data_IF_236790783486
#
_entry.id   IF_236790783486
#
_cell.length_a   1.000
_cell.length_b   1.000
_cell.length_c   1.000
_cell.angle_alpha   90.00
_cell.angle_beta   90.00
_cell.angle_gamma   90.00
#
_symmetry.space_group_name_H-M   'P 1'
#
loop_
_entity.id
_entity.type
_entity.pdbx_description
1 polymer ?
#
# COMPACT_ATOMS: atom_id res chain seq x y z
N UNK A 1 -2.13 -3.36 1.30
CA UNK A 1 -3.19 -1.94 0.94
C UNK A 1 -3.03 -0.72 2.09
N UNK A 2 -2.91 -0.28 2.16
CA UNK A 2 -2.22 0.95 2.75
C UNK A 2 -3.03 2.54 1.94
N UNK A 3 -3.74 3.20 3.33
CA UNK A 3 -3.65 4.67 2.73
C UNK A 3 -4.40 5.39 4.04
N UNK A 4 -4.42 6.35 3.60
CA UNK A 4 -4.89 7.36 5.24
C UNK A 4 -5.97 8.02 5.01
N UNK A 5 -6.73 8.89 6.06
CA UNK A 5 -7.81 9.33 6.15
C UNK A 5 -8.47 8.96 5.13
N UNK A 6 -8.93 10.07 4.56
CA UNK A 6 -10.35 9.93 3.26
C UNK A 6 -9.39 9.25 2.14
N UNK A 7 -8.45 9.22 1.98
CA UNK A 7 -7.63 8.71 0.72
C UNK A 7 -8.32 8.62 -0.73
N UNK A 8 -8.44 9.90 -1.39
CA UNK A 8 -9.28 9.99 -2.75
C UNK A 8 -8.23 9.51 -3.76
N UNK A 9 -6.99 9.15 -3.29
CA UNK A 9 -6.62 8.93 -4.62
C UNK A 9 -5.79 7.55 -5.18
N UNK A 10 -6.38 6.48 -3.85
CA UNK A 10 -6.16 5.09 -4.00
C UNK A 10 -5.00 4.59 -3.89
N UNK A 11 -5.38 2.81 -3.41
CA UNK A 11 -4.10 2.34 -2.71
C UNK A 11 -2.98 2.45 -3.06
N UNK A 12 -2.19 2.81 -1.72
CA UNK A 12 -0.61 2.79 -1.73
C UNK A 12 -0.36 1.27 -1.79
N UNK A 13 0.86 1.25 -2.46
CA UNK A 13 1.83 -0.06 -2.29
C UNK A 13 3.32 -0.01 -2.19
N UNK A 14 3.61 0.03 -1.24
CA UNK A 14 4.91 0.86 -0.67
C UNK A 14 5.94 -0.50 -0.32
N UNK A 15 6.90 -0.27 -0.55
CA UNK A 15 7.72 -1.16 0.28
C UNK A 15 9.25 -0.01 1.09
N UNK A 16 9.78 -0.83 2.30
CA UNK A 16 10.64 -0.22 3.34
C UNK A 16 11.61 -1.34 3.34
N UNK A 17 12.93 -1.11 3.16
CA UNK A 17 14.18 -1.59 2.99
C UNK A 17 15.11 -0.55 3.62
N UNK A 18 16.49 -1.84 4.31
CA UNK A 18 17.36 -1.05 4.40
C UNK A 18 18.04 -0.20 3.12
N UNK A 19 19.23 0.17 3.71
CA UNK A 19 19.72 0.85 2.49
C UNK A 19 20.29 0.00 0.97
N UNK A 20 20.30 0.34 -0.17
CA UNK A 20 20.26 -0.60 -0.87
C UNK A 20 19.70 -0.95 -2.11
N UNK A 21 17.96 -0.73 -1.84
CA UNK A 21 17.36 -0.73 -2.59
C UNK A 21 16.70 0.48 -3.12
N UNK A 22 16.82 0.96 -4.28
CA UNK A 22 15.42 2.08 -5.27
C UNK A 22 15.13 1.41 -6.20
N UNK A 23 13.95 2.35 -6.88
CA UNK A 23 12.89 2.35 -7.81
C UNK A 23 13.15 3.42 -8.67
N UNK A 24 14.07 3.94 -9.07
CA UNK A 24 14.29 5.22 -10.04
C UNK A 24 15.35 4.05 -11.60
N UNK A 25 14.12 3.26 -11.39
CA UNK A 25 14.52 2.18 -12.95
C UNK A 25 13.32 1.73 -13.37
N UNK A 26 13.24 1.00 -14.58
CA UNK A 26 12.11 1.25 -15.63
C UNK A 26 11.26 -0.29 -14.64
N UNK A 27 10.08 0.60 -14.32
CA UNK A 27 9.04 -0.75 -13.35
C UNK A 27 7.67 -1.01 -14.90
N UNK A 28 7.55 -1.66 -14.78
CA UNK A 28 6.11 -2.56 -15.78
C UNK A 28 5.41 -2.28 -15.08
N UNK A 29 4.73 -0.90 -14.86
CA UNK A 29 3.12 -1.18 -13.96
C UNK A 29 2.42 0.18 -14.24
N UNK A 30 0.89 0.31 -14.31
CA UNK A 30 0.25 1.02 -14.18
C UNK A 30 -0.32 1.74 -13.18
N UNK A 31 0.01 1.70 -12.22
CA UNK A 31 0.22 2.84 -11.51
C UNK A 31 1.22 4.19 -11.00
N UNK A 32 1.04 4.70 -10.39
CA UNK A 32 1.85 6.15 -10.51
C UNK A 32 2.93 5.96 -9.27
N UNK A 33 4.69 6.55 -9.84
CA UNK A 33 5.59 6.35 -8.91
C UNK A 33 5.23 7.46 -7.80
N UNK A 34 5.22 7.46 -6.71
CA UNK A 34 5.41 8.55 -5.46
C UNK A 34 6.97 8.81 -4.99
N UNK A 35 7.56 7.69 -4.50
CA UNK A 35 9.15 7.74 -4.15
C UNK A 35 9.93 6.79 -4.83
N UNK A 36 11.21 6.97 -4.98
CA UNK A 36 11.73 5.52 -5.84
C UNK A 36 13.14 5.43 -4.52
N UNK A 37 12.99 5.58 -3.76
CA UNK A 37 14.13 5.32 -2.36
C UNK A 37 13.33 4.26 -1.45
N UNK A 38 13.57 3.04 -1.58
CA UNK A 38 12.99 2.34 -0.04
C UNK A 38 13.49 2.66 1.05
N UNK A 39 14.41 3.39 1.31
CA UNK A 39 15.40 2.86 2.45
C UNK A 39 14.07 3.48 3.49
N UNK A 40 13.88 2.96 4.70
CA UNK A 40 13.06 3.32 6.17
C UNK A 40 13.54 4.45 6.51
N UNK A 41 14.55 4.93 6.55
CA UNK A 41 15.48 6.07 7.41
C UNK A 41 15.71 7.44 6.43
N UNK A 42 15.07 7.38 5.02
CA UNK A 42 14.99 8.27 4.53
C UNK A 42 13.60 8.91 4.39
N UNK A 43 13.11 10.25 3.82
CA UNK A 43 12.15 10.81 3.65
C UNK A 43 10.73 10.49 4.97
N UNK A 44 11.17 10.62 5.59
CA UNK A 44 10.34 10.02 7.03
C UNK A 44 9.65 8.71 7.23
N UNK A 45 10.60 7.62 6.99
CA UNK A 45 10.04 6.61 6.38
C UNK A 45 8.67 6.66 5.09
N UNK A 46 9.05 7.02 4.32
CA UNK A 46 8.04 7.14 3.25
C UNK A 46 8.09 5.97 2.33
N UNK A 47 9.00 5.18 2.24
CA UNK A 47 9.67 3.95 1.34
C UNK A 47 9.50 4.17 -0.08
N UNK A 48 9.77 3.26 -1.29
CA UNK A 48 9.25 3.71 -2.28
C UNK A 48 7.93 3.29 -2.71
N UNK A 49 6.70 4.08 -2.89
CA UNK A 49 5.44 3.73 -2.75
C UNK A 49 5.29 3.86 -4.70
N UNK A 50 3.89 3.35 -4.94
CA UNK A 50 3.38 3.13 -6.40
C UNK A 50 1.90 3.39 -5.73
N UNK A 51 0.81 4.55 -6.09
CA UNK A 51 -0.49 4.54 -6.47
C UNK A 51 -1.15 4.28 -7.34
N UNK A 52 -2.60 3.47 -6.99
CA UNK A 52 -3.23 3.21 -7.40
C UNK A 52 -3.96 4.10 -8.16
N UNK A 53 -5.85 3.54 -9.09
CA UNK A 53 -6.20 4.29 -9.09
C UNK A 53 -7.71 4.70 -7.82
N UNK A 54 -8.04 5.48 -8.04
CA UNK A 54 -9.32 6.09 -6.88
C UNK A 54 -10.05 4.60 -6.54
N UNK A 55 -10.44 3.69 -7.75
CA UNK A 55 -10.69 2.45 -7.45
C UNK A 55 -10.61 1.07 -7.10
N UNK A 56 -9.06 1.40 -6.04
CA UNK A 56 -8.19 0.41 -5.70
C UNK A 56 -8.54 0.16 -3.94
N UNK A 57 -9.14 1.83 -3.55
CA UNK A 57 -9.19 1.56 -2.38
C UNK A 57 -10.32 2.31 -1.90
N UNK A 58 -11.02 2.33 -0.42
CA UNK A 58 -12.01 3.08 0.08
C UNK A 58 -13.11 2.87 -0.28
N UNK A 59 -14.06 3.81 -0.03
CA UNK A 59 -15.45 3.72 -0.31
C UNK A 59 -15.56 3.12 -2.06
N UNK A 60 -14.68 3.92 -3.09
CA UNK A 60 -14.78 3.33 -4.55
C UNK A 60 -14.60 1.86 -4.42
N UNK A 61 -13.48 1.35 -3.83
CA UNK A 61 -13.69 -0.18 -3.56
C UNK A 61 -14.53 -0.61 -3.38
N UNK A 62 -15.23 -0.15 -2.23
CA UNK A 62 -16.26 -0.86 -1.15
C UNK A 62 -17.53 -0.98 -2.39
N UNK A 63 -17.76 0.15 -3.30
CA UNK A 63 -18.83 0.38 -3.87
C UNK A 63 -19.31 -0.55 -5.56
N UNK A 64 -17.73 -0.93 -5.47
CA UNK A 64 -17.53 -1.71 -6.54
C UNK A 64 -17.71 -3.63 -5.94
N UNK A 65 -17.55 -3.52 -4.85
CA UNK A 65 -17.98 -5.28 -4.15
C UNK A 65 -16.66 -5.80 -3.69
N UNK A 66 -15.66 -4.40 -3.39
CA UNK A 66 -14.37 -5.32 -3.48
C UNK A 66 -13.80 -5.38 -4.59
N UNK A 67 -12.39 -6.70 -4.03
CA UNK A 67 -11.72 -7.06 -4.82
C UNK A 67 -10.58 -8.36 -4.87
N UNK A 68 -9.40 -8.32 -5.77
CA UNK A 68 -8.32 -9.18 -5.10
C UNK A 68 -7.49 -8.46 -5.31
N UNK A 69 -6.62 -8.92 -4.16
CA UNK A 69 -4.96 -8.19 -3.97
C UNK A 69 -4.18 -9.40 -4.49
N UNK A 70 -3.46 -8.94 -4.88
CA UNK A 70 -2.49 -10.65 -5.80
C UNK A 70 -1.23 -9.68 -5.44
N UNK A 71 -0.25 -11.16 -4.45
CA UNK A 71 1.40 -10.45 -4.65
C UNK A 71 2.20 -11.65 -4.57
N UNK A 72 2.93 -11.16 -5.90
CA UNK A 72 3.86 -12.47 -6.09
C UNK A 72 5.29 -11.91 -5.54
N UNK A 73 5.97 -12.46 -4.75
CA UNK A 73 7.77 -12.08 -4.17
C UNK A 73 8.39 -13.09 -4.99
N UNK A 74 9.46 -13.02 -5.75
CA UNK A 74 10.53 -13.79 -6.09
C UNK A 74 11.80 -13.05 -6.19
N UNK A 75 13.22 -13.41 -6.45
CA UNK A 75 14.16 -13.15 -6.34
C UNK A 75 14.56 -11.75 -7.53
N UNK A 76 13.29 -11.90 -8.87
CA UNK A 76 13.42 -10.63 -9.52
C UNK A 76 12.42 -9.97 -9.23
N UNK A 77 12.15 -9.42 -8.20
CA UNK A 77 10.90 -8.74 -7.45
C UNK A 77 9.48 -8.67 -6.84
N UNK A 78 9.31 -8.43 -6.47
CA UNK A 78 7.99 -7.86 -5.80
C UNK A 78 6.93 -7.32 -6.54
N UNK A 79 5.55 -7.33 -7.31
CA UNK A 79 4.62 -7.48 -8.34
C UNK A 79 3.42 -8.11 -7.86
N UNK A 80 2.15 -7.88 -8.93
CA UNK A 80 1.18 -8.75 -8.99
C UNK A 80 1.58 -10.23 -9.83
N UNK A 81 1.20 -11.25 -9.49
CA UNK A 81 1.75 -12.84 -10.12
C UNK A 81 1.13 -12.52 -11.31
N UNK A 82 2.22 -13.72 -11.79
CA UNK A 82 1.31 -13.72 -13.49
C UNK A 82 0.70 -14.56 -14.13
N UNK A 83 -0.52 -14.47 -13.83
CA UNK A 83 -1.16 -15.87 -14.42
C UNK A 83 -1.71 -15.31 -15.88
N UNK A 84 -1.52 -16.57 -16.64
CA UNK A 84 -1.41 -16.57 -17.93
C UNK A 84 -2.67 -15.43 -18.28
N UNK A 85 -2.78 -14.56 -19.17
CA UNK A 85 -3.71 -13.57 -19.71
C UNK A 85 -4.02 -11.96 -18.45
N UNK A 86 -3.54 -11.71 -17.33
CA UNK A 86 -3.23 -10.87 -16.86
C UNK A 86 -2.50 -9.52 -17.40
N UNK A 87 -2.76 -8.67 -16.97
CA UNK A 87 -2.00 -7.76 -17.77
C UNK A 87 -1.08 -7.20 -16.89
N UNK A 88 -0.57 -5.87 -17.07
CA UNK A 88 0.61 -5.29 -16.26
C UNK A 88 0.36 -5.13 -14.72
N UNK A 89 1.14 -5.49 -13.93
CA UNK A 89 0.85 -4.93 -12.55
C UNK A 89 0.52 -4.20 -12.35
N UNK A 90 -0.40 -3.59 -11.07
CA UNK A 90 -0.61 -2.40 -10.50
C UNK A 90 0.59 -1.77 -9.99
N UNK A 91 1.79 -2.11 -9.57
CA UNK A 91 2.84 -1.64 -8.76
C UNK A 91 3.58 -2.68 -9.13
N UNK A 92 4.97 -2.30 -9.60
CA UNK A 92 6.06 -3.45 -10.24
C UNK A 92 7.54 -2.65 -9.36
N UNK A 93 7.92 -3.76 -8.46
CA UNK A 93 9.27 -3.65 -7.98
C UNK A 93 10.04 -4.54 -7.95
N UNK A 94 11.09 -4.10 -9.03
CA UNK A 94 11.84 -4.80 -10.12
C UNK A 94 13.46 -5.26 -8.71
N UNK A 95 13.98 -6.43 -9.23
CA UNK A 95 15.57 -6.25 -8.57
C UNK A 95 16.64 -5.36 -9.08
N UNK A 96 16.30 -4.95 -10.14
CA UNK A 96 17.47 -4.18 -11.31
C UNK A 96 18.28 -3.08 -10.55
N UNK A 97 18.03 -2.32 -8.84
CA UNK A 97 18.53 -1.92 -8.32
C UNK A 97 18.33 -2.47 -6.66
N UNK A 98 17.76 -3.48 -6.31
CA UNK A 98 17.27 -3.73 -5.10
C UNK A 98 17.54 -5.37 -5.40
N UNK A 99 18.63 -6.08 -4.31
CA UNK A 99 18.29 -6.92 -3.97
C UNK A 99 17.38 -7.61 -3.43
N UNK A 100 16.22 -8.29 -3.81
CA UNK A 100 14.87 -8.70 -2.62
C UNK A 100 15.60 -9.80 -1.94
N UNK A 101 16.53 -10.80 -2.03
CA UNK A 101 16.68 -11.58 -1.45
C UNK A 101 17.76 -11.35 -0.09
N UNK A 102 18.19 -10.06 -0.04
CA UNK A 102 18.87 -9.87 1.04
C UNK A 102 17.96 -9.08 1.80
N UNK A 103 17.17 -8.01 1.31
CA UNK A 103 16.00 -7.11 1.78
C UNK A 103 14.97 -8.13 2.32
N UNK A 104 14.68 -8.93 1.64
CA UNK A 104 13.25 -9.12 2.55
C UNK A 104 13.42 -11.01 2.81
N UNK A 105 12.88 -11.17 3.88
CA UNK A 105 12.77 -12.69 4.66
C UNK A 105 11.84 -13.16 4.70
N UNK A 106 11.34 -14.17 5.28
CA UNK A 106 10.35 -14.86 5.59
C UNK A 106 9.21 -13.61 6.32
N UNK A 107 8.26 -13.06 5.73
CA UNK A 107 7.26 -12.67 5.83
C UNK A 107 6.17 -13.41 6.47
N UNK A 108 4.93 -12.32 7.52
CA UNK A 108 3.94 -12.33 7.87
C UNK A 108 3.11 -11.19 7.17
N UNK A 109 1.75 -12.23 6.81
CA UNK A 109 0.81 -11.31 6.64
C UNK A 109 0.22 -10.72 7.80
N UNK A 110 0.42 -9.15 7.88
CA UNK A 110 -0.53 -8.11 8.93
C UNK A 110 -1.44 -7.60 8.27
N UNK A 111 -2.80 -7.51 8.93
CA UNK A 111 -4.12 -7.11 8.86
C UNK A 111 -4.25 -5.97 9.86
N UNK A 112 -4.40 -5.00 9.31
CA UNK A 112 -4.90 -4.14 10.56
C UNK A 112 -5.58 -2.53 10.37
N UNK A 113 -6.22 -2.05 10.96
CA UNK A 113 -6.88 -0.78 10.97
C UNK A 113 -6.37 -0.47 12.04
N UNK A 114 -5.21 1.06 12.11
CA UNK A 114 -5.39 1.44 13.14
C UNK A 114 -5.72 3.42 12.91
N UNK A 115 -6.03 4.10 14.03
CA UNK A 115 -6.12 5.69 13.76
C UNK A 115 -5.18 6.49 14.04
N UNK A 116 -5.52 7.43 13.60
CA UNK A 116 -4.54 8.19 13.58
C UNK A 116 -3.17 7.89 13.93
N UNK A 117 -2.24 8.42 14.50
CA UNK A 117 -0.61 8.31 14.66
C UNK A 117 0.14 9.34 13.63
N UNK A 118 1.14 9.01 13.41
CA UNK A 118 2.34 9.87 13.16
C UNK A 118 2.08 10.06 11.28
N UNK A 119 1.47 9.06 10.78
CA UNK A 119 1.45 9.06 9.25
C UNK A 119 0.23 9.89 9.17
N UNK A 120 -0.54 9.79 9.70
CA UNK A 120 -2.25 10.09 9.70
C UNK A 120 -2.16 11.40 9.66
N UNK A 121 -1.62 12.23 11.22
CA UNK A 121 -1.77 13.31 11.76
C UNK A 121 -0.90 14.35 10.55
N UNK A 122 0.07 13.89 10.06
CA UNK A 122 1.47 14.86 9.14
C UNK A 122 0.74 15.12 7.86
N UNK A 123 -0.56 14.41 7.79
CA UNK A 123 -1.71 15.11 5.93
C UNK A 123 -3.00 15.22 6.59
N UNK A 124 -3.05 15.28 8.15
CA UNK A 124 -4.28 15.50 8.62
C UNK A 124 -5.32 17.04 7.94
N UNK A 125 -4.58 18.23 8.22
CA UNK A 125 -5.16 19.51 7.78
C UNK A 125 -5.41 19.86 6.35
N UNK A 126 -4.60 18.61 5.35
CA UNK A 126 -5.25 18.71 4.11
C UNK A 126 -6.15 17.59 3.77
N UNK A 127 -6.41 16.57 5.00
CA UNK A 127 -7.08 15.92 3.98
C UNK A 127 -8.49 15.87 4.21
N UNK A 128 -9.23 16.81 4.38
CA UNK A 128 -10.68 17.19 4.44
C UNK A 128 -11.92 16.51 5.59
N UNK A 129 -10.82 15.97 6.18
CA UNK A 129 -11.19 15.47 7.24
C UNK A 129 -11.91 16.32 8.30
N UNK A 130 -12.88 16.01 9.35
CA UNK A 130 -13.51 17.37 10.36
C UNK A 130 -12.74 17.68 11.22
N UNK A 131 -12.94 18.27 12.54
CA UNK A 131 -12.40 18.21 13.55
C UNK A 131 -10.96 19.24 13.90
N UNK A 132 -10.63 19.36 14.89
CA UNK A 132 -9.55 20.46 15.12
C UNK A 132 -8.01 18.93 14.89
N UNK A 133 -8.19 17.68 15.22
CA UNK A 133 -7.10 17.31 14.85
C UNK A 133 -7.42 15.85 14.65
N UNK A 134 -6.75 14.42 14.27
CA UNK A 134 -7.19 13.44 13.77
C UNK A 134 -7.86 12.63 15.13
N UNK A 135 -7.08 13.07 16.36
CA UNK A 135 -7.58 12.46 18.03
C UNK A 135 -8.68 13.05 17.95
N UNK A 136 -8.80 14.19 17.93
CA UNK A 136 -9.94 15.01 18.06
C UNK A 136 -11.64 14.34 17.53
N UNK A 137 -11.44 13.92 16.25
CA UNK A 137 -12.63 13.60 15.09
C UNK A 137 -12.30 12.23 15.74
N UNK A 138 -11.65 11.45 16.33
CA UNK A 138 -11.59 9.87 16.81
C UNK A 138 -12.52 9.69 17.95
N UNK A 139 -12.18 10.76 18.93
CA UNK A 139 -13.02 10.83 19.79
C UNK A 139 -14.27 10.92 19.63
N UNK A 140 -14.84 12.42 19.11
CA UNK A 140 -15.59 12.71 19.15
C UNK A 140 -17.07 12.16 18.10
N UNK A 141 -16.42 11.17 16.79
CA UNK A 141 -17.02 10.32 15.59
C UNK A 141 -17.35 9.36 15.85
N UNK A 142 -18.19 8.65 16.77
CA UNK A 142 -17.86 6.99 16.67
C UNK A 142 -18.47 6.72 15.34
N UNK A 143 -19.33 7.52 14.55
CA UNK A 143 -20.14 7.11 13.62
C UNK A 143 -19.67 6.98 12.44
N UNK A 144 -18.44 7.83 12.31
CA UNK A 144 -17.51 7.62 11.39
C UNK A 144 -17.08 6.91 11.02
N UNK A 145 -16.67 6.44 11.67
CA UNK A 145 -16.17 4.34 11.75
C UNK A 145 -17.09 3.38 11.48
N UNK A 146 -18.13 3.21 11.43
CA UNK A 146 -18.56 2.58 10.97
C UNK A 146 -18.99 1.78 9.88
N UNK A 147 -18.53 2.42 8.88
CA UNK A 147 -17.77 1.45 7.69
C UNK A 147 -15.78 0.80 7.69
N UNK A 148 -15.50 1.58 9.08
CA UNK A 148 -13.66 1.27 8.98
C UNK A 148 -13.71 -0.83 9.67
N UNK A 149 -13.82 -1.47 8.18
CA UNK A 149 -13.82 -3.04 9.05
C UNK A 149 -13.53 -3.47 7.86
N UNK A 150 -12.99 -4.30 8.07
CA UNK A 150 -12.40 -5.48 6.91
C UNK A 150 -13.41 -6.91 7.00
N UNK A 151 -13.82 -7.53 5.66
CA UNK A 151 -14.28 -8.48 5.05
C UNK A 151 -13.38 -9.30 4.16
N UNK A 152 -13.17 -10.74 4.60
CA UNK A 152 -12.50 -11.34 3.46
C UNK A 152 -13.30 -12.24 3.06
N UNK A 153 -12.83 -12.68 2.12
CA UNK A 153 -13.60 -14.21 1.34
C UNK A 153 -12.99 -15.17 1.58
N UNK A 154 -11.45 -14.66 1.28
CA UNK A 154 -10.73 -15.66 1.60
C UNK A 154 -9.19 -15.52 1.37
N UNK A 155 -8.36 -16.42 2.12
CA UNK A 155 -6.21 -15.92 1.88
C UNK A 155 -5.91 -17.57 1.40
N UNK A 156 -5.19 -16.89 -0.27
CA UNK A 156 -4.54 -18.26 -0.29
C UNK A 156 -2.84 -17.94 -0.62
N UNK A 157 -2.06 -19.00 0.26
CA UNK A 157 -0.76 -18.65 0.04
C UNK A 157 -0.25 -20.11 -1.26
N UNK A 158 0.91 -19.68 -2.19
CA UNK A 158 1.45 -20.32 -2.87
C UNK A 158 2.74 -19.89 -3.19
N UNK A 159 3.09 -21.33 -3.30
CA UNK A 159 4.41 -21.35 -3.34
C UNK A 159 5.27 -21.91 -5.41
N UNK A 160 5.72 -20.92 -5.80
CA UNK A 160 6.69 -21.82 -7.04
C UNK A 160 7.45 -23.04 -6.99
N UNK A 161 6.76 -24.15 -7.87
CA UNK A 161 8.18 -25.42 -7.78
C UNK A 161 9.13 -24.91 -8.67
#
# INVERSE_FOLDING_TARGET
MEAINQDTDGNQMTLHTTSGCDMDVKCKQTGTKLQSDCKNSTNGNAGCGVEGSVSTYGTNFNDGGGGYMAMEWRDEGIRSPDPSGWGNAMADFPNTACDMSSHFKNQSLIINIDVCGSLVEAKYADSGCGGSSCSDFQANNPDAFKTAYWEFGAFHFYTAS
#
